data_IF_900535344903
#
_entry.id   IF_900535344903
#
_cell.length_a   1.000
_cell.length_b   1.000
_cell.length_c   1.000
_cell.angle_alpha   90.00
_cell.angle_beta   90.00
_cell.angle_gamma   90.00
#
_symmetry.space_group_name_H-M   'P 1'
#
loop_
_entity.id
_entity.type
_entity.pdbx_description
1 polymer ?
#
# COMPACT_ATOMS: atom_id res chain seq x y z
N UNK A 1 26.77 -8.75 13.92
CA UNK A 1 25.57 -8.38 15.10
C UNK A 1 24.50 -8.48 14.22
N UNK A 2 23.34 -9.34 14.29
CA UNK A 2 22.46 -9.40 13.16
C UNK A 2 21.42 -8.35 14.14
N UNK A 3 21.40 -7.20 13.49
CA UNK A 3 20.04 -6.38 14.22
C UNK A 3 19.28 -7.16 13.65
N UNK A 4 18.24 -7.40 15.07
CA UNK A 4 16.98 -8.02 15.66
C UNK A 4 16.15 -6.44 14.99
N UNK A 5 15.28 -7.29 13.94
CA UNK A 5 14.23 -6.50 13.69
C UNK A 5 13.02 -5.89 14.20
N UNK A 6 12.83 -4.63 14.47
CA UNK A 6 12.10 -4.00 15.53
C UNK A 6 10.83 -3.59 14.98
N UNK A 7 10.01 -3.85 14.98
CA UNK A 7 8.15 -3.47 14.39
C UNK A 7 7.46 -2.96 15.99
N UNK A 8 6.45 -1.45 15.59
CA UNK A 8 5.92 -1.02 16.81
C UNK A 8 4.38 -1.39 16.50
N UNK A 9 3.54 -2.03 16.88
CA UNK A 9 2.19 -2.03 17.29
C UNK A 9 1.30 -1.42 17.94
N UNK A 10 0.69 -0.46 17.31
CA UNK A 10 -0.36 0.83 18.17
C UNK A 10 -1.63 0.35 17.94
N UNK A 11 -2.25 -0.68 18.73
CA UNK A 11 -3.37 -0.96 18.55
C UNK A 11 -4.06 -1.39 20.06
N UNK A 12 -4.88 -1.81 20.50
CA UNK A 12 -5.20 -1.69 21.63
C UNK A 12 -6.29 -3.23 21.28
N UNK A 13 -6.70 -3.85 20.25
CA UNK A 13 -7.37 -4.81 20.38
C UNK A 13 -5.92 -6.45 20.72
N UNK A 14 -5.95 -6.58 21.74
CA UNK A 14 -5.81 -8.04 22.16
C UNK A 14 -5.69 -9.08 21.60
N UNK A 15 -7.18 -9.10 20.67
CA UNK A 15 -7.31 -10.29 20.13
C UNK A 15 -6.59 -9.95 18.28
N UNK A 16 -6.07 -9.19 18.13
CA UNK A 16 -5.31 -8.64 16.93
C UNK A 16 -3.73 -8.64 17.27
N UNK A 17 -3.66 -7.38 18.08
CA UNK A 17 -2.12 -6.90 18.44
C UNK A 17 -1.18 -8.10 19.41
N UNK A 18 -1.63 -9.16 19.84
CA UNK A 18 -0.84 -9.88 20.47
C UNK A 18 -0.55 -11.41 19.96
N UNK A 19 -1.54 -11.95 19.08
CA UNK A 19 -1.11 -12.69 17.89
C UNK A 19 -0.23 -12.38 16.72
N UNK A 20 -0.54 -11.15 16.86
CA UNK A 20 0.23 -10.35 15.30
C UNK A 20 1.60 -10.37 16.30
N UNK A 21 2.04 -10.29 16.93
CA UNK A 21 3.47 -10.19 17.75
C UNK A 21 3.66 -11.43 18.36
N UNK A 22 3.18 -12.13 18.11
CA UNK A 22 3.69 -13.75 18.48
C UNK A 22 4.04 -14.21 17.22
N UNK A 23 3.38 -14.41 16.01
CA UNK A 23 3.70 -14.39 14.89
C UNK A 23 4.92 -13.54 13.93
N UNK A 24 5.28 -12.15 14.56
CA UNK A 24 6.30 -11.77 13.98
C UNK A 24 7.81 -12.05 14.73
N UNK A 25 7.45 -12.55 16.15
CA UNK A 25 8.72 -13.29 16.95
C UNK A 25 8.85 -14.83 16.18
N UNK A 26 7.98 -15.32 15.74
CA UNK A 26 8.39 -16.80 15.38
C UNK A 26 9.22 -16.46 13.68
N UNK A 27 9.25 -15.50 13.34
CA UNK A 27 9.40 -15.06 12.05
C UNK A 27 11.38 -13.80 12.91
N UNK A 28 11.60 -14.05 13.59
CA UNK A 28 12.94 -13.20 14.24
C UNK A 28 12.54 -11.89 14.57
N UNK A 29 11.30 -11.18 14.47
CA UNK A 29 11.00 -9.84 14.54
C UNK A 29 10.62 -9.68 15.62
N UNK A 30 11.39 -8.38 16.42
CA UNK A 30 10.60 -8.09 17.99
C UNK A 30 9.68 -7.12 17.34
N UNK A 31 8.66 -7.73 18.11
CA UNK A 31 7.30 -6.47 18.07
C UNK A 31 6.86 -5.94 19.52
N UNK A 32 7.09 -4.63 19.41
CA UNK A 32 6.83 -3.96 20.69
C UNK A 32 5.05 -3.07 20.59
N UNK A 33 4.10 -3.67 22.07
CA UNK A 33 2.93 -3.05 21.39
C UNK A 33 3.05 -1.81 22.12
N UNK A 34 2.03 -1.30 21.99
CA UNK A 34 1.90 0.39 22.64
C UNK A 34 0.53 0.57 22.50
N UNK A 35 0.08 1.71 23.15
CA UNK A 35 -1.56 2.21 23.43
C UNK A 35 -1.86 2.93 22.09
N UNK A 36 -3.00 2.25 21.56
CA UNK A 36 -3.63 3.13 20.24
C UNK A 36 -3.40 4.55 20.56
N UNK A 37 -2.73 5.41 20.57
CA UNK A 37 -2.23 6.80 20.95
C UNK A 37 -1.02 7.56 19.74
N UNK A 38 -1.56 8.68 18.79
CA UNK A 38 -0.25 8.89 17.93
C UNK A 38 0.89 9.64 19.08
N UNK A 39 0.50 10.70 20.15
CA UNK A 39 1.66 10.83 21.05
C UNK A 39 2.62 9.57 21.59
N UNK A 40 1.89 8.78 22.14
CA UNK A 40 2.86 7.69 22.69
C UNK A 40 3.22 6.77 21.63
N UNK A 41 2.78 6.59 20.52
CA UNK A 41 3.14 6.16 19.40
C UNK A 41 4.55 7.14 18.58
N UNK A 42 4.62 8.10 18.53
CA UNK A 42 5.33 9.00 18.43
C UNK A 42 7.02 8.89 19.33
N UNK A 43 6.64 8.89 20.52
CA UNK A 43 7.62 8.73 21.50
C UNK A 43 7.96 7.07 21.48
N UNK A 44 7.46 6.45 21.35
CA UNK A 44 7.90 4.95 20.75
C UNK A 44 9.03 4.78 19.65
N UNK A 45 8.68 5.54 18.54
CA UNK A 45 9.11 5.51 17.59
C UNK A 45 10.70 6.28 17.56
N UNK A 46 10.76 7.38 18.22
CA UNK A 46 12.02 7.94 18.87
C UNK A 46 12.65 7.18 19.88
N UNK A 47 12.02 6.34 20.87
CA UNK A 47 12.93 5.57 21.61
C UNK A 47 13.60 4.53 21.19
N UNK A 48 12.90 3.47 20.18
CA UNK A 48 12.95 2.17 19.51
C UNK A 48 13.78 1.93 18.47
N UNK A 49 13.31 3.33 17.54
CA UNK A 49 13.66 3.53 16.05
C UNK A 49 13.21 2.13 15.19
N UNK A 50 12.25 1.92 15.04
CA UNK A 50 11.43 0.82 14.61
C UNK A 50 12.35 0.87 13.18
N UNK A 51 12.29 -0.79 12.29
CA UNK A 51 12.13 -0.60 11.02
C UNK A 51 11.12 -0.88 9.94
N UNK A 52 9.48 -0.98 11.51
CA UNK A 52 8.23 -0.51 10.38
C UNK A 52 7.13 -0.22 11.87
N UNK A 53 5.89 -0.01 11.43
CA UNK A 53 5.12 0.58 12.40
C UNK A 53 3.63 0.16 11.52
N UNK A 54 3.00 -0.53 12.68
CA UNK A 54 1.65 -0.73 12.49
C UNK A 54 0.79 0.13 13.53
N UNK A 55 0.16 1.19 12.91
CA UNK A 55 -0.65 1.74 13.67
C UNK A 55 -2.45 1.92 12.85
N UNK A 56 -3.32 2.44 13.75
CA UNK A 56 -4.25 2.86 13.00
C UNK A 56 -4.31 3.36 11.96
N UNK A 57 -5.15 4.07 11.74
CA UNK A 57 -5.75 5.89 10.56
C UNK A 57 -5.82 6.50 12.04
N UNK A 58 -7.07 6.26 12.92
CA UNK A 58 -7.20 7.25 13.47
C UNK A 58 -7.26 6.50 14.64
N UNK A 59 -6.14 7.49 15.55
CA UNK A 59 -5.83 7.74 16.89
C UNK A 59 -6.04 8.48 17.70
N UNK A 60 -6.20 8.90 19.24
CA UNK A 60 -6.11 10.10 19.87
C UNK A 60 -5.39 10.85 19.91
N UNK A 61 -5.25 12.20 19.79
CA UNK A 61 -4.17 13.19 19.94
C UNK A 61 -3.57 13.07 18.69
N UNK A 62 -2.93 12.53 17.97
CA UNK A 62 -2.46 12.65 16.56
C UNK A 62 -2.81 11.68 15.59
N UNK A 63 -3.41 11.72 14.47
CA UNK A 63 -3.52 10.56 13.52
C UNK A 63 -2.21 9.85 12.71
N UNK A 64 -2.64 8.95 12.74
CA UNK A 64 -1.39 8.47 11.34
C UNK A 64 -0.75 9.49 10.44
N UNK A 65 -1.49 10.23 10.38
CA UNK A 65 -0.73 11.40 8.82
C UNK A 65 -0.23 12.23 9.94
N UNK A 66 -0.44 12.65 10.82
CA UNK A 66 0.39 13.16 11.96
C UNK A 66 1.08 13.23 12.43
N UNK A 67 1.41 11.94 12.59
CA UNK A 67 2.62 10.74 13.48
C UNK A 67 3.47 11.09 12.13
N UNK A 68 3.41 9.89 11.07
CA UNK A 68 4.34 10.22 9.78
C UNK A 68 4.92 11.18 9.64
N UNK A 69 4.22 12.88 9.51
CA UNK A 69 4.85 13.89 8.94
C UNK A 69 5.65 14.22 10.23
N UNK A 70 5.22 14.23 11.57
CA UNK A 70 6.25 14.53 12.54
C UNK A 70 7.39 13.76 12.12
N UNK A 71 7.57 12.71 12.02
CA UNK A 71 9.08 11.94 12.22
C UNK A 71 9.23 12.06 11.01
N UNK A 72 8.84 12.58 9.77
CA UNK A 72 9.44 13.01 8.24
C UNK A 72 10.34 14.14 8.73
N UNK A 73 9.96 15.11 9.62
CA UNK A 73 10.65 16.27 10.00
C UNK A 73 11.56 16.52 10.72
N UNK A 74 12.39 15.19 11.44
CA UNK A 74 13.29 14.88 12.38
C UNK A 74 13.85 14.01 11.76
N UNK A 75 15.42 14.24 12.15
CA UNK A 75 15.98 13.38 11.30
C UNK A 75 16.73 12.06 12.31
N UNK A 76 15.68 11.41 11.92
CA UNK A 76 15.54 10.07 12.46
C UNK A 76 15.23 9.26 11.44
N UNK A 77 15.72 7.92 11.46
CA UNK A 77 15.66 6.79 10.53
C UNK A 77 14.20 6.42 10.59
N UNK A 78 13.70 6.95 9.05
CA UNK A 78 12.25 6.93 8.47
C UNK A 78 11.73 5.12 8.47
N UNK A 79 10.99 4.28 9.61
CA UNK A 79 10.29 3.35 9.57
C UNK A 79 9.16 3.30 8.27
N UNK A 80 8.97 2.04 8.03
CA UNK A 80 7.63 1.76 6.96
C UNK A 80 6.69 1.74 7.94
N UNK A 81 5.42 2.50 7.35
CA UNK A 81 4.11 2.75 8.25
C UNK A 81 3.93 1.93 7.23
N UNK A 82 2.67 0.93 8.03
CA UNK A 82 1.68 0.24 7.44
C UNK A 82 0.22 1.18 8.12
N UNK A 83 -0.46 1.41 7.79
CA UNK A 83 -1.73 1.93 8.38
C UNK A 83 -2.97 0.59 8.41
N UNK A 84 -3.26 0.79 9.52
CA UNK A 84 -4.38 -0.37 9.43
C UNK A 84 -5.95 0.92 9.73
N UNK A 85 -7.41 0.37 8.78
CA UNK A 85 -8.34 1.00 8.84
C UNK A 85 -9.48 0.49 9.04
N UNK A 86 -10.46 0.28 9.41
CA UNK A 86 -11.96 -0.22 9.56
C UNK A 86 -12.65 0.42 8.37
N UNK A 87 -12.46 1.87 7.81
CA UNK A 87 -13.12 2.09 6.41
C UNK A 87 -12.14 2.36 5.07
N UNK A 88 -13.36 1.52 5.17
CA UNK A 88 -12.96 1.50 3.65
C UNK A 88 -13.76 2.55 2.43
N UNK A 89 -12.49 3.41 1.98
CA UNK A 89 -12.32 5.14 1.73
C UNK A 89 -11.62 5.21 0.85
N UNK A 90 -11.37 5.47 -0.71
CA UNK A 90 -10.35 5.71 -1.54
C UNK A 90 -10.10 6.85 -1.46
N UNK A 91 -10.36 7.73 -0.92
CA UNK A 91 -9.58 9.08 -0.51
C UNK A 91 -8.63 8.58 0.89
N UNK A 92 -9.12 8.58 1.59
CA UNK A 92 -8.96 8.37 2.85
C UNK A 92 -7.48 7.08 2.60
N UNK A 93 -7.07 6.48 1.89
CA UNK A 93 -6.67 5.55 1.38
C UNK A 93 -5.40 6.06 1.18
N UNK A 94 -5.86 6.72 -0.46
CA UNK A 94 -5.02 8.09 -1.22
C UNK A 94 -4.40 8.96 -0.28
N UNK A 95 -4.84 9.71 0.82
CA UNK A 95 -4.50 10.53 1.38
C UNK A 95 -3.42 9.99 2.87
N UNK A 96 -3.11 8.65 3.15
CA UNK A 96 -2.81 8.08 3.83
C UNK A 96 -1.14 7.43 3.10
N UNK A 97 -1.19 6.74 1.89
CA UNK A 97 -0.37 6.67 1.04
C UNK A 97 0.68 7.82 0.76
N UNK A 98 0.35 8.78 0.29
CA UNK A 98 0.54 9.99 -0.23
C UNK A 98 1.36 10.68 0.67
N UNK A 99 1.12 10.30 2.15
CA UNK A 99 1.84 10.52 3.53
C UNK A 99 3.13 9.66 4.12
N UNK A 100 2.84 8.87 2.83
CA UNK A 100 4.16 8.26 3.11
C UNK A 100 3.96 7.10 4.08
N UNK A 101 2.56 6.37 3.83
CA UNK A 101 2.45 5.08 4.07
C UNK A 101 2.54 3.66 3.46
N UNK A 102 3.67 2.96 3.41
CA UNK A 102 4.23 2.32 2.47
C UNK A 102 2.77 0.91 2.28
N UNK A 103 2.07 0.80 3.38
CA UNK A 103 0.78 -0.25 2.84
C UNK A 103 -0.43 0.53 4.14
N UNK A 104 -1.75 0.09 2.89
CA UNK A 104 -2.95 0.21 3.86
C UNK A 104 -3.72 -1.16 4.18
N UNK A 105 -3.71 -1.20 5.26
CA UNK A 105 -5.00 -2.72 5.32
C UNK A 105 -5.93 -2.46 6.10
N UNK A 106 -7.19 -2.96 5.60
CA UNK A 106 -8.51 -3.09 5.68
C UNK A 106 -8.80 -4.07 6.61
N UNK A 107 -9.48 -3.45 7.73
CA UNK A 107 -9.93 -4.58 8.55
C UNK A 107 -11.45 -5.12 8.29
N UNK A 108 -11.91 -6.11 8.76
CA UNK A 108 -11.22 -7.14 9.49
C UNK A 108 -10.28 -7.79 8.59
N UNK A 109 -8.55 -8.25 8.84
CA UNK A 109 -7.71 -8.84 8.17
C UNK A 109 -7.19 -10.29 9.21
N UNK A 110 -7.03 -11.37 8.50
CA UNK A 110 -6.21 -12.21 9.24
C UNK A 110 -5.05 -11.84 9.71
N UNK A 111 -4.81 -12.04 11.43
CA UNK A 111 -3.37 -12.01 11.77
C UNK A 111 -2.08 -12.74 11.23
N UNK A 112 -1.93 -13.59 10.69
CA UNK A 112 -1.42 -14.58 10.04
C UNK A 112 -1.19 -13.68 8.49
N UNK A 113 -1.89 -13.57 7.51
CA UNK A 113 -2.19 -13.03 6.25
C UNK A 113 -1.19 -11.46 6.79
N UNK A 114 -0.92 -10.69 7.52
CA UNK A 114 -0.91 -9.04 8.09
C UNK A 114 0.75 -9.67 8.57
N UNK A 115 0.91 -10.55 9.22
CA UNK A 115 2.31 -11.02 9.96
C UNK A 115 3.37 -11.14 8.45
N UNK A 116 2.77 -11.72 7.14
CA UNK A 116 3.57 -12.45 6.16
C UNK A 116 3.82 -11.26 6.09
N UNK A 117 2.64 -10.57 5.22
CA UNK A 117 2.90 -9.77 4.78
C UNK A 117 4.02 -8.35 5.39
N UNK A 118 3.70 -8.20 6.27
CA UNK A 118 5.16 -7.37 7.34
C UNK A 118 6.43 -7.79 6.60
N UNK A 119 6.66 -8.58 7.17
CA UNK A 119 7.85 -9.92 6.79
C UNK A 119 8.17 -9.76 5.24
N UNK A 120 7.00 -9.94 4.82
CA UNK A 120 7.90 -9.68 2.93
C UNK A 120 8.09 -8.12 3.08
N UNK A 121 7.59 -7.10 3.27
CA UNK A 121 7.65 -5.49 3.30
C UNK A 121 9.11 -5.34 3.79
N UNK A 122 9.50 -5.50 4.93
CA UNK A 122 10.87 -5.65 5.50
C UNK A 122 11.74 -6.51 5.10
N UNK A 123 11.19 -7.33 4.03
CA UNK A 123 12.44 -7.86 3.51
C UNK A 123 12.87 -7.52 2.34
N UNK A 124 12.16 -6.65 1.75
CA UNK A 124 12.17 -5.77 0.00
C UNK A 124 12.41 -4.81 0.68
N UNK A 125 12.70 -4.05 1.50
CA UNK A 125 13.33 -2.96 2.10
C UNK A 125 15.01 -3.19 1.99
N UNK A 126 15.15 -4.51 3.01
CA UNK A 126 16.72 -4.55 2.73
C UNK A 126 17.28 -5.29 1.12
N UNK A 127 16.61 -5.72 0.83
CA UNK A 127 17.30 -5.41 -0.71
C UNK A 127 17.27 -4.08 -1.40
N UNK A 128 16.40 -2.75 -1.13
CA UNK A 128 16.24 -1.63 -1.84
C UNK A 128 17.62 -1.00 -0.79
N UNK A 129 17.83 -0.91 0.39
CA UNK A 129 19.01 -0.20 0.55
C UNK A 129 20.33 -0.35 0.01
N UNK A 130 21.09 -1.67 -1.03
CA UNK A 130 21.67 -1.56 -2.00
C UNK A 130 21.45 -0.66 -3.29
N UNK A 131 20.67 -0.77 -3.43
CA UNK A 131 20.09 0.29 -4.69
C UNK A 131 19.37 1.61 -4.65
N UNK A 132 20.27 2.57 -4.66
CA UNK A 132 19.42 3.62 -4.29
C UNK A 132 17.84 4.23 -5.30
N UNK A 133 17.06 3.56 -4.43
CA UNK A 133 15.72 3.74 -5.47
C UNK A 133 14.91 4.98 -4.66
N UNK A 134 15.13 6.21 -5.79
CA UNK A 134 14.34 7.16 -5.76
C UNK A 134 13.12 6.87 -5.33
N UNK A 135 12.47 7.16 -4.40
CA UNK A 135 10.49 7.07 -4.64
C UNK A 135 10.41 7.44 -6.11
N UNK A 136 9.61 6.51 -6.48
CA UNK A 136 9.11 6.39 -7.73
C UNK A 136 7.76 7.19 -7.56
N UNK A 137 7.58 8.54 -7.88
CA UNK A 137 6.60 8.96 -9.16
C UNK A 137 5.98 8.25 -9.64
N UNK A 138 4.88 8.23 -9.33
CA UNK A 138 3.63 7.09 -10.00
C UNK A 138 4.01 7.76 -11.63
N UNK A 139 4.73 7.01 -12.05
CA UNK A 139 5.08 7.45 -13.68
C UNK A 139 6.76 7.78 -13.98
N UNK A 140 7.09 5.95 -14.09
CA UNK A 140 8.50 5.86 -14.70
C UNK A 140 7.95 3.82 -15.13
N UNK A 141 8.26 3.63 -16.12
CA UNK A 141 7.95 2.09 -16.59
C UNK A 141 6.51 1.13 -17.05
N UNK A 142 6.74 1.52 -17.88
CA UNK A 142 5.33 0.83 -18.58
C UNK A 142 5.37 -0.52 -18.39
N UNK A 143 6.51 -1.42 -18.10
CA UNK A 143 6.22 -2.55 -17.93
C UNK A 143 5.33 -2.91 -16.10
N UNK A 144 5.77 -1.88 -15.26
CA UNK A 144 5.56 -1.85 -13.84
C UNK A 144 4.02 -2.20 -13.96
N UNK A 145 3.21 -0.79 -14.85
CA UNK A 145 1.71 -0.22 -14.48
C UNK A 145 1.13 -1.26 -15.29
N UNK A 146 1.21 -2.07 -16.43
CA UNK A 146 0.92 -3.38 -16.96
C UNK A 146 0.76 -4.31 -16.26
N UNK A 147 1.56 -4.59 -15.48
CA UNK A 147 1.75 -5.98 -14.15
C UNK A 147 0.44 -5.28 -13.44
N UNK A 148 0.22 -4.32 -12.95
CA UNK A 148 -0.33 -3.83 -11.93
C UNK A 148 -1.88 -4.35 -12.50
N UNK A 149 -2.04 -3.23 -13.43
CA UNK A 149 -3.29 -3.62 -13.74
C UNK A 149 -3.73 -4.95 -14.50
N UNK A 150 -2.90 -5.87 -14.76
CA UNK A 150 -3.09 -7.06 -15.12
C UNK A 150 -3.35 -7.77 -13.48
N UNK A 151 -2.88 -7.69 -12.73
CA UNK A 151 -3.09 -8.11 -11.36
C UNK A 151 -4.39 -7.40 -10.71
N UNK A 152 -4.88 -6.16 -11.02
CA UNK A 152 -6.05 -5.79 -10.64
C UNK A 152 -7.07 -6.44 -11.14
N UNK A 153 -7.35 -6.58 -12.13
CA UNK A 153 -8.14 -6.91 -13.74
C UNK A 153 -8.72 -8.54 -12.97
N UNK A 154 -7.16 -9.15 -12.45
CA UNK A 154 -7.64 -10.95 -12.22
C UNK A 154 -7.93 -10.84 -10.60
N UNK A 155 -7.60 -10.07 -9.86
CA UNK A 155 -8.56 -9.77 -8.39
C UNK A 155 -9.71 -9.68 -8.44
N UNK A 156 -10.18 -8.43 -9.29
CA UNK A 156 -11.68 -8.30 -10.02
C UNK A 156 -12.65 -9.58 -10.21
N UNK A 157 -12.04 -10.55 -10.64
CA UNK A 157 -12.33 -11.81 -11.11
C UNK A 157 -12.60 -11.91 -12.74
N UNK A 158 -12.52 -11.12 -13.48
CA UNK A 158 -12.47 -11.38 -15.20
C UNK A 158 -11.53 -12.01 -15.60
N UNK A 159 -12.39 -12.71 -16.51
CA UNK A 159 -11.53 -14.00 -16.90
C UNK A 159 -10.77 -13.59 -18.33
N UNK A 160 -9.29 -13.68 -18.15
CA UNK A 160 -8.50 -13.45 -19.20
C UNK A 160 -8.03 -14.10 -20.69
N UNK A 161 -8.84 -14.90 -20.94
CA UNK A 161 -9.67 -15.89 -22.13
C UNK A 161 -10.73 -14.52 -22.74
N UNK A 162 -11.53 -13.97 -22.62
CA UNK A 162 -12.36 -13.08 -22.91
C UNK A 162 -11.74 -11.69 -23.57
N UNK A 163 -12.24 -11.64 -24.78
CA UNK A 163 -12.00 -10.57 -25.37
C UNK A 163 -12.28 -8.88 -24.83
N UNK A 164 -13.15 -8.57 -23.80
CA UNK A 164 -13.31 -8.10 -22.60
C UNK A 164 -12.00 -7.47 -21.72
N UNK A 165 -11.66 -8.66 -21.33
CA UNK A 165 -10.70 -8.84 -20.33
C UNK A 165 -9.18 -7.85 -21.67
N UNK A 166 -9.03 -7.98 -22.44
CA UNK A 166 -7.95 -7.15 -23.14
C UNK A 166 -8.12 -5.82 -23.51
N UNK A 167 -9.73 -5.58 -23.84
CA UNK A 167 -10.13 -4.09 -24.17
C UNK A 167 -9.92 -3.37 -22.99
N UNK A 168 -10.80 -4.01 -21.51
CA UNK A 168 -10.65 -3.65 -20.49
C UNK A 168 -8.85 -2.92 -19.91
N UNK A 169 -8.27 -3.88 -19.93
CA UNK A 169 -7.00 -3.82 -19.51
C UNK A 169 -5.97 -2.44 -20.28
N UNK A 170 -6.38 -2.60 -22.03
CA UNK A 170 -5.90 -1.50 -22.54
C UNK A 170 -6.47 0.23 -22.78
N UNK A 171 -8.16 -0.14 -21.87
CA UNK A 171 -8.90 1.25 -21.74
C UNK A 171 -8.08 1.78 -20.87
N UNK A 172 -7.32 0.81 -19.52
CA UNK A 172 -6.86 1.74 -18.48
C UNK A 172 -5.62 2.04 -18.21
N UNK A 173 -4.71 1.62 -19.40
CA UNK A 173 -3.19 1.53 -19.48
C UNK A 173 -3.14 3.01 -20.37
N UNK A 174 -4.43 3.51 -21.36
CA UNK A 174 -4.77 4.70 -22.39
C UNK A 174 -4.68 5.40 -20.92
N UNK A 175 -5.92 5.25 -20.47
CA UNK A 175 -5.60 6.30 -19.22
C UNK A 175 -5.29 6.21 -18.48
N UNK A 176 -4.20 5.81 -17.88
CA UNK A 176 -3.22 6.19 -17.39
C UNK A 176 -2.10 6.79 -17.78
N UNK A 177 -1.68 6.74 -19.04
CA UNK A 177 -0.87 7.41 -20.19
C UNK A 177 -1.36 8.72 -20.22
N UNK A 178 -2.47 9.05 -20.41
CA UNK A 178 -3.56 10.35 -21.18
C UNK A 178 -4.85 10.50 -19.80
N UNK A 179 -4.89 10.78 -18.93
CA UNK A 179 -5.65 11.64 -17.86
C UNK A 179 -6.93 11.92 -18.51
N UNK A 180 -6.72 12.72 -19.39
CA UNK A 180 -7.64 13.73 -20.22
C UNK A 180 -8.62 12.82 -21.31
N UNK A 181 -8.02 11.69 -21.65
CA UNK A 181 -8.73 10.58 -22.11
C UNK A 181 -10.46 10.53 -21.93
N UNK A 182 -10.27 10.05 -20.66
CA UNK A 182 -10.92 10.24 -19.72
C UNK A 182 -12.79 10.95 -19.52
N UNK A 183 -11.80 12.22 -20.14
CA UNK A 183 -13.24 12.90 -20.79
C UNK A 183 -14.01 13.07 -22.09
N UNK A 184 -13.55 12.19 -22.48
CA UNK A 184 -13.99 11.71 -23.96
C UNK A 184 -13.97 10.27 -24.43
N UNK A 185 -14.66 9.70 -23.48
CA UNK A 185 -14.69 8.17 -23.18
C UNK A 185 -15.40 7.26 -24.62
N UNK A 186 -16.54 7.76 -25.08
CA UNK A 186 -16.89 7.15 -26.20
C UNK A 186 -16.71 7.64 -27.60
N UNK A 187 -16.02 9.12 -27.28
CA UNK A 187 -15.16 9.60 -28.68
C UNK A 187 -13.89 9.57 -28.94
N UNK A 188 -13.01 9.20 -27.82
CA UNK A 188 -11.80 8.90 -28.03
C UNK A 188 -11.13 7.41 -27.64
N UNK A 189 -11.53 7.40 -26.66
CA UNK A 189 -11.10 5.49 -25.41
C UNK A 189 -11.43 4.40 -26.59
N UNK A 190 -12.76 4.62 -26.52
CA UNK A 190 -13.50 3.13 -27.35
C UNK A 190 -13.55 3.33 -28.85
N UNK A 191 -13.05 4.37 -29.59
CA UNK A 191 -12.30 4.20 -30.94
C UNK A 191 -10.93 3.82 -31.04
N UNK A 192 -9.88 3.69 -30.17
CA UNK A 192 -8.28 3.85 -29.87
C UNK A 192 -8.30 2.27 -29.87
N UNK A 193 -9.43 1.94 -28.65
CA UNK A 193 -9.15 0.55 -28.02
C UNK A 193 -9.89 -0.22 -29.32
N UNK A 194 -11.03 0.09 -29.61
CA UNK A 194 -11.18 -0.67 -30.70
C UNK A 194 -10.25 -0.67 -32.40
N UNK A 195 -9.74 0.37 -32.68
CA UNK A 195 -8.70 0.66 -33.60
C UNK A 195 -7.47 -0.70 -33.25
N UNK A 196 -6.81 -0.59 -31.97
CA UNK A 196 -6.20 -1.38 -31.63
C UNK A 196 -6.09 -2.99 -31.83
N UNK A 197 -7.71 -3.19 -31.54
CA UNK A 197 -7.84 -4.80 -31.79
C UNK A 197 -8.55 -5.04 -32.79
N UNK A 198 -8.76 -4.49 -33.83
CA UNK A 198 -9.13 -4.21 -35.36
C UNK A 198 -10.93 -4.95 -35.07
N UNK A 199 -11.46 -3.97 -33.86
CA UNK A 199 -12.97 -4.13 -33.58
C UNK A 199 -13.41 -2.58 -33.82
N UNK A 200 -14.96 -2.92 -33.53
CA UNK A 200 -15.98 -1.92 -33.72
C UNK A 200 -16.33 -0.86 -31.85
N UNK A 201 -16.02 0.22 -32.04
CA UNK A 201 -16.38 1.29 -30.33
C UNK A 201 -17.30 0.29 -29.85
N UNK A 202 -18.09 0.20 -30.54
CA UNK A 202 -19.62 -0.90 -29.95
C UNK A 202 -19.86 -2.16 -29.50
N UNK A 203 -18.08 -2.68 -29.67
CA UNK A 203 -18.20 -3.67 -29.10
C UNK A 203 -17.30 -4.25 -27.92
N UNK A 204 -16.32 -2.56 -27.45
CA UNK A 204 -15.72 -2.28 -26.68
C UNK A 204 -16.39 -1.65 -25.41
N UNK A 205 -17.40 -1.06 -25.81
CA UNK A 205 -18.40 -0.95 -25.10
C UNK A 205 -19.23 -1.57 -24.20
#
# INVERSE_FOLDING_TARGET
METTRKVIIADESREFAVPCASLLKSFGIEAVLVPKDGEALYEAIVAQRPQAVLCDVFMPHSDAIGVMKRVREEDLPQPQFMVLSGFDNVMLQNEVMRSGARYYFLKPFDPEVLAERVVQLLGSAAEENGKNVKAMPFGAGGQDVELMVTEMIHQIGVPAHIKGYHYLREAILLSVEDPEIMNAVTKVLYPTVAKKFGTTPSRVE
#
